data_IF_980209778269
#
_entry.id   IF_980209778269
#
_cell.length_a   1.000
_cell.length_b   1.000
_cell.length_c   1.000
_cell.angle_alpha   90.00
_cell.angle_beta   90.00
_cell.angle_gamma   90.00
#
_symmetry.space_group_name_H-M   'P 1'
#
loop_
_entity.id
_entity.type
_entity.pdbx_description
1 polymer ?
#
# COMPACT_ATOMS: atom_id res chain seq x y z
N UNK A 1 23.31 32.38 24.60
CA UNK A 1 22.31 33.46 23.81
C UNK A 1 23.24 34.13 23.33
N UNK A 2 23.17 35.06 22.40
CA UNK A 2 23.70 36.17 21.60
C UNK A 2 22.16 36.99 21.70
N UNK A 3 22.73 38.63 22.22
CA UNK A 3 21.08 38.91 22.50
C UNK A 3 20.61 39.62 21.32
N UNK A 4 19.16 39.48 20.94
CA UNK A 4 19.02 39.58 20.41
C UNK A 4 18.81 41.07 19.35
N UNK A 5 18.97 42.25 20.42
CA UNK A 5 19.00 43.40 19.93
C UNK A 5 20.73 43.61 19.28
N UNK A 6 21.86 42.44 19.60
CA UNK A 6 23.30 42.93 18.78
C UNK A 6 22.99 42.09 17.30
N UNK A 7 21.76 40.90 17.51
CA UNK A 7 21.94 40.36 16.34
C UNK A 7 21.46 41.53 15.26
N UNK A 8 20.40 42.22 15.42
CA UNK A 8 19.84 43.09 14.86
C UNK A 8 20.13 44.18 14.27
N UNK A 9 21.22 45.05 14.89
CA UNK A 9 21.91 45.58 15.15
C UNK A 9 23.20 45.08 13.84
N UNK A 10 23.59 43.98 14.45
CA UNK A 10 24.39 43.25 12.89
C UNK A 10 24.28 43.19 11.86
N UNK A 11 22.90 42.67 11.87
CA UNK A 11 22.21 42.37 10.36
C UNK A 11 21.57 43.91 10.00
N UNK A 12 21.80 44.65 10.54
CA UNK A 12 21.86 46.67 9.86
C UNK A 12 23.04 47.10 10.04
N UNK A 13 23.87 46.41 9.74
CA UNK A 13 25.51 46.88 9.54
C UNK A 13 25.93 45.95 8.24
N UNK A 14 25.11 44.47 8.40
CA UNK A 14 25.71 44.26 7.00
C UNK A 14 24.36 43.37 6.61
N UNK A 15 23.63 44.41 5.49
CA UNK A 15 22.55 44.25 4.91
C UNK A 15 22.73 43.34 4.03
N UNK A 16 24.17 42.71 3.81
CA UNK A 16 24.08 42.09 2.53
C UNK A 16 24.18 40.18 3.03
N UNK A 17 24.24 40.29 4.58
CA UNK A 17 24.74 38.97 4.87
C UNK A 17 23.58 38.10 4.81
N UNK A 18 23.13 36.68 4.21
CA UNK A 18 21.81 36.14 4.24
C UNK A 18 21.67 35.22 5.27
N UNK A 19 22.92 34.75 5.94
CA UNK A 19 22.87 34.15 7.04
C UNK A 19 22.67 34.77 8.21
N UNK A 20 23.00 36.32 8.53
CA UNK A 20 22.22 36.98 9.67
C UNK A 20 21.01 37.25 9.43
N UNK A 21 20.26 37.39 8.56
CA UNK A 21 18.79 37.48 8.05
C UNK A 21 18.14 36.13 8.64
N UNK A 22 18.49 35.13 7.82
CA UNK A 22 18.12 34.28 8.20
C UNK A 22 18.04 33.81 9.53
N UNK A 23 19.25 33.69 10.36
CA UNK A 23 19.22 33.58 12.49
C UNK A 23 17.99 34.91 12.60
N UNK A 24 18.21 36.06 12.60
CA UNK A 24 17.23 36.97 12.76
C UNK A 24 15.80 36.23 12.49
N UNK A 25 15.28 36.17 11.35
CA UNK A 25 14.01 35.53 11.02
C UNK A 25 13.62 34.60 12.19
N UNK A 26 14.53 33.48 12.03
CA UNK A 26 14.54 32.11 12.98
C UNK A 26 13.92 32.70 14.45
N UNK A 27 14.92 33.45 14.94
CA UNK A 27 14.44 33.98 16.24
C UNK A 27 13.18 34.77 16.51
N UNK A 28 12.78 35.79 15.26
CA UNK A 28 11.66 36.42 15.45
C UNK A 28 10.49 35.23 15.51
N UNK A 29 10.69 34.16 14.76
CA UNK A 29 9.65 33.33 14.51
C UNK A 29 9.49 32.41 15.81
N UNK A 30 10.61 31.64 16.47
CA UNK A 30 10.73 31.29 18.07
C UNK A 30 9.72 31.96 19.08
N UNK A 31 9.86 33.58 18.53
CA UNK A 31 9.39 34.32 19.74
C UNK A 31 8.03 35.08 19.37
N UNK A 32 7.50 34.34 17.85
CA UNK A 32 6.32 35.33 17.97
C UNK A 32 6.27 36.87 17.77
N UNK A 33 7.52 37.28 17.23
CA UNK A 33 8.09 38.65 17.10
C UNK A 33 6.77 39.03 15.99
N UNK A 34 5.75 40.62 16.00
CA UNK A 34 5.79 41.13 15.19
C UNK A 34 6.45 41.52 14.47
N UNK A 35 7.71 42.02 14.44
CA UNK A 35 8.76 41.74 12.94
C UNK A 35 8.85 40.95 12.26
N UNK A 36 8.19 39.53 12.61
CA UNK A 36 8.80 38.30 11.75
C UNK A 36 7.93 38.70 9.72
N UNK A 37 6.93 39.14 9.66
CA UNK A 37 6.60 39.02 8.68
C UNK A 37 8.16 40.12 7.51
N UNK A 38 8.22 41.33 8.15
CA UNK A 38 9.29 42.09 7.91
C UNK A 38 10.81 41.23 8.05
N UNK A 39 10.72 40.75 8.52
CA UNK A 39 12.31 39.57 8.74
C UNK A 39 12.31 38.98 7.70
N UNK A 40 11.05 37.76 7.00
CA UNK A 40 10.82 37.36 6.18
C UNK A 40 11.33 37.64 4.56
N UNK A 41 10.62 38.79 4.56
CA UNK A 41 10.90 39.84 3.67
C UNK A 41 11.95 39.65 3.35
N UNK A 42 12.86 40.35 4.14
CA UNK A 42 14.53 40.61 4.39
C UNK A 42 15.18 39.69 4.06
N UNK A 43 14.92 38.43 4.47
CA UNK A 43 15.64 37.15 4.71
C UNK A 43 15.21 36.42 3.07
N UNK A 44 14.37 36.59 2.60
CA UNK A 44 13.64 36.02 1.36
C UNK A 44 14.03 36.85 -0.26
N UNK A 45 14.36 38.14 -0.08
CA UNK A 45 15.05 38.77 -0.72
C UNK A 45 16.68 38.64 -0.83
N UNK A 46 17.11 38.18 0.10
CA UNK A 46 18.75 37.68 -0.05
C UNK A 46 18.80 36.12 0.04
N UNK A 47 18.09 35.42 0.53
CA UNK A 47 18.69 34.24 0.12
C UNK A 47 18.33 34.00 -1.12
N UNK A 48 19.58 32.91 -1.76
CA UNK A 48 19.31 32.22 -2.82
C UNK A 48 18.19 30.89 -3.05
N UNK A 49 18.16 30.03 -2.47
CA UNK A 49 17.37 29.12 -2.37
C UNK A 49 15.80 29.63 -1.04
N UNK A 50 14.98 29.42 -1.27
CA UNK A 50 13.79 29.58 -0.61
C UNK A 50 13.31 28.54 0.10
N UNK A 51 13.59 27.27 -0.70
CA UNK A 51 12.72 25.92 -0.30
C UNK A 51 13.86 25.82 1.34
N UNK A 52 15.00 26.03 1.11
CA UNK A 52 16.15 25.39 2.48
C UNK A 52 15.94 26.70 3.01
N UNK A 53 15.47 28.27 3.15
CA UNK A 53 15.09 28.80 4.19
C UNK A 53 13.87 28.50 4.65
N UNK A 54 12.95 27.71 3.79
CA UNK A 54 11.58 27.51 4.77
C UNK A 54 11.81 26.40 5.50
N UNK A 55 12.79 25.48 4.68
CA UNK A 55 13.23 23.91 5.86
C UNK A 55 13.67 24.40 6.97
N UNK A 56 14.43 25.56 7.14
CA UNK A 56 15.44 25.84 8.29
C UNK A 56 14.13 26.44 9.21
N UNK A 57 13.62 27.04 8.80
CA UNK A 57 12.46 27.93 9.47
C UNK A 57 11.37 27.20 10.32
N UNK A 58 11.08 25.96 9.30
CA UNK A 58 9.58 25.17 9.36
C UNK A 58 9.89 23.71 10.30
N UNK A 59 11.18 23.23 9.92
CA UNK A 59 11.96 21.89 10.18
C UNK A 59 11.39 21.50 11.39
N UNK A 60 12.10 22.38 12.69
CA UNK A 60 11.36 22.40 13.88
C UNK A 60 10.60 22.63 14.80
N UNK A 61 9.23 23.06 13.77
CA UNK A 61 7.81 22.33 14.18
C UNK A 61 7.55 21.66 13.37
N UNK A 62 7.96 20.70 12.58
CA UNK A 62 7.17 19.54 11.74
C UNK A 62 7.93 18.39 12.54
N UNK A 63 9.09 18.81 13.06
CA UNK A 63 9.69 17.49 14.01
C UNK A 63 8.60 17.55 15.33
N UNK A 64 8.42 18.83 15.58
CA UNK A 64 7.83 18.90 17.22
C UNK A 64 6.00 18.01 17.02
N UNK A 65 5.15 18.53 15.62
CA UNK A 65 4.30 18.03 15.31
C UNK A 65 4.23 16.10 14.89
N UNK A 66 5.42 16.07 14.35
CA UNK A 66 5.11 14.55 13.92
C UNK A 66 5.49 13.77 15.59
N UNK A 67 5.94 14.17 16.48
CA UNK A 67 6.38 13.56 17.59
C UNK A 67 5.15 13.66 18.11
N UNK A 68 4.13 14.09 18.33
CA UNK A 68 2.84 14.21 18.95
C UNK A 68 2.29 13.55 18.37
N UNK A 69 2.01 13.48 16.85
CA UNK A 69 1.28 12.26 16.39
C UNK A 69 1.57 11.33 15.96
N UNK A 70 2.78 10.49 16.47
CA UNK A 70 3.44 9.14 16.96
C UNK A 70 3.08 8.68 17.67
N UNK A 71 3.00 9.99 19.37
CA UNK A 71 2.82 9.35 20.52
C UNK A 71 1.03 9.42 20.62
N UNK A 72 0.24 10.25 19.88
CA UNK A 72 -1.32 9.75 19.68
C UNK A 72 -1.49 8.13 19.03
N UNK A 73 -0.84 8.13 18.06
CA UNK A 73 -0.93 7.21 17.24
C UNK A 73 -0.60 5.59 17.48
N UNK A 74 0.12 5.36 18.39
CA UNK A 74 1.02 4.49 19.37
C UNK A 74 -0.06 4.42 20.56
N UNK A 75 -0.60 5.25 21.16
CA UNK A 75 -1.87 5.22 22.07
C UNK A 75 -3.02 4.31 21.90
N UNK A 76 -3.26 5.12 20.56
CA UNK A 76 -4.59 4.35 19.97
C UNK A 76 -4.09 2.70 18.89
N UNK A 77 -2.67 2.66 18.48
CA UNK A 77 -2.89 1.23 18.44
C UNK A 77 -2.63 0.54 19.34
N UNK A 78 -2.21 0.65 20.61
CA UNK A 78 -1.46 -0.22 21.63
C UNK A 78 -2.99 -0.38 22.45
N UNK A 79 -4.05 0.50 22.07
CA UNK A 79 -5.35 0.24 22.74
C UNK A 79 -6.21 -1.10 21.63
N UNK A 80 -6.02 -0.73 20.28
CA UNK A 80 -6.83 -1.77 19.67
C UNK A 80 -6.04 -2.79 20.10
N UNK A 81 -4.89 -3.02 19.60
CA UNK A 81 -4.27 -4.25 19.71
C UNK A 81 -4.37 -4.84 20.90
N UNK A 82 -5.05 -4.43 22.36
CA UNK A 82 -5.09 -4.95 23.47
C UNK A 82 -6.57 -6.09 23.32
N UNK A 83 -7.82 -4.94 22.77
CA UNK A 83 -8.59 -5.30 22.73
C UNK A 83 -9.28 -6.66 22.03
N UNK A 84 -7.98 -6.69 20.63
CA UNK A 84 -8.33 -7.65 19.69
C UNK A 84 -7.57 -8.65 20.24
N UNK A 85 -6.46 -8.55 20.82
CA UNK A 85 -5.82 -10.10 21.42
C UNK A 85 -7.13 -10.76 22.54
N UNK A 86 -7.67 -9.98 22.99
CA UNK A 86 -8.38 -10.06 24.45
C UNK A 86 -9.63 -11.05 23.67
N UNK A 87 -10.39 -10.37 22.60
CA UNK A 87 -11.43 -11.23 21.91
C UNK A 87 -11.18 -12.32 20.90
N UNK A 88 -9.79 -12.49 20.46
CA UNK A 88 -9.19 -13.89 19.76
C UNK A 88 -9.02 -14.92 21.00
N UNK A 89 -8.85 -14.37 22.34
CA UNK A 89 -8.41 -15.61 23.19
C UNK A 89 -9.08 -15.88 24.26
N UNK A 90 -10.46 -14.90 23.96
CA UNK A 90 -12.03 -15.62 24.41
C UNK A 90 -12.32 -16.33 23.50
N UNK A 91 -12.41 -16.36 22.50
CA UNK A 91 -12.85 -17.31 20.96
C UNK A 91 -12.75 -18.33 20.95
N UNK A 92 -11.00 -18.61 21.61
CA UNK A 92 -10.23 -19.94 21.74
C UNK A 92 -10.45 -20.56 22.60
N UNK A 93 -10.72 -19.61 24.00
CA UNK A 93 -11.14 -20.36 25.02
C UNK A 93 -12.33 -21.49 25.05
N UNK A 94 -13.56 -20.47 24.30
CA UNK A 94 -14.94 -21.18 24.15
C UNK A 94 -14.66 -22.55 22.91
N UNK A 95 -13.64 -22.34 21.74
CA UNK A 95 -13.52 -23.43 21.13
C UNK A 95 -12.86 -24.55 21.77
N UNK A 96 -11.82 -24.03 22.53
CA UNK A 96 -11.40 -25.35 23.32
C UNK A 96 -12.21 -26.16 24.23
N UNK A 97 -13.19 -25.32 24.61
CA UNK A 97 -14.44 -25.79 26.21
C UNK A 97 -15.17 -26.74 24.92
N UNK A 98 -15.77 -26.27 23.92
CA UNK A 98 -16.43 -26.84 22.55
C UNK A 98 -16.02 -28.26 22.26
N UNK A 99 -14.76 -28.32 21.71
CA UNK A 99 -14.21 -29.39 21.57
C UNK A 99 -14.06 -30.50 22.55
N UNK A 100 -13.82 -29.50 23.77
CA UNK A 100 -13.35 -31.25 25.24
C UNK A 100 -14.35 -31.66 25.50
N UNK A 101 -15.72 -30.95 25.33
CA UNK A 101 -17.06 -31.10 25.64
C UNK A 101 -17.49 -32.06 25.01
N UNK A 102 -17.39 -32.30 23.22
CA UNK A 102 -17.47 -33.27 21.99
C UNK A 102 -16.52 -34.53 22.56
N UNK A 103 -15.42 -34.64 22.87
CA UNK A 103 -14.54 -35.24 22.96
C UNK A 103 -14.30 -36.20 24.89
N UNK A 104 -15.41 -35.42 25.51
CA UNK A 104 -15.77 -36.33 26.88
C UNK A 104 -16.79 -37.23 26.47
N UNK A 105 -18.04 -36.93 25.39
CA UNK A 105 -19.20 -37.12 24.80
C UNK A 105 -18.76 -38.38 24.14
N UNK A 106 -18.01 -38.19 22.78
CA UNK A 106 -17.77 -39.72 22.32
C UNK A 106 -16.65 -40.44 23.16
N UNK A 107 -16.09 -40.29 24.01
CA UNK A 107 -15.16 -41.12 25.31
C UNK A 107 -16.39 -41.91 25.66
N UNK A 108 -17.44 -41.69 26.31
CA UNK A 108 -18.05 -42.31 26.86
C UNK A 108 -19.26 -42.87 26.16
N UNK A 109 -19.49 -42.53 24.85
CA UNK A 109 -20.34 -43.14 23.76
C UNK A 109 -19.07 -44.54 23.60
N UNK A 110 -17.99 -44.71 23.38
CA UNK A 110 -17.22 -46.05 22.90
C UNK A 110 -16.94 -46.49 24.74
N UNK A 111 -17.12 -46.08 25.40
CA UNK A 111 -17.04 -47.00 27.01
C UNK A 111 -18.38 -47.31 26.63
N UNK A 112 -19.42 -47.18 26.47
CA UNK A 112 -21.15 -47.96 26.61
C UNK A 112 -20.70 -48.79 25.43
N UNK A 113 -20.26 -48.77 23.97
CA UNK A 113 -19.86 -49.94 23.31
C UNK A 113 -19.07 -51.01 23.81
N UNK A 114 -18.09 -50.67 24.36
CA UNK A 114 -17.09 -51.80 24.93
C UNK A 114 -17.29 -52.42 26.06
N UNK A 115 -18.02 -51.79 26.67
CA UNK A 115 -18.87 -53.03 28.07
C UNK A 115 -20.44 -53.59 27.15
N UNK A 116 -20.70 -53.08 26.35
CA UNK A 116 -21.63 -54.04 25.51
C UNK A 116 -21.14 -54.92 24.94
N UNK A 117 -19.92 -54.37 24.23
CA UNK A 117 -19.31 -55.66 23.70
C UNK A 117 -18.64 -57.23 24.43
N UNK A 118 -19.06 -57.59 26.20
CA UNK A 118 -18.01 -58.01 26.28
C UNK A 118 -19.06 -59.55 26.54
N UNK A 119 -19.60 -59.68 25.87
CA UNK A 119 -19.89 -60.71 25.62
C UNK A 119 -20.73 -61.04 24.23
N UNK A 120 -20.65 -62.43 23.33
CA UNK A 120 -20.21 -63.03 22.40
C UNK A 120 -18.58 -62.56 22.26
N UNK A 121 -17.87 -63.70 22.06
CA UNK A 121 -17.11 -64.74 21.05
C UNK A 121 -17.77 -64.77 19.81
N UNK A 122 -17.23 -64.86 18.49
CA UNK A 122 -16.20 -66.12 18.52
C UNK A 122 -14.85 -65.12 17.58
N UNK A 123 -13.43 -65.55 16.93
CA UNK A 123 -13.19 -66.07 15.58
C UNK A 123 -12.76 -64.92 14.27
N UNK A 124 -11.56 -64.51 14.11
CA UNK A 124 -11.24 -64.04 13.27
C UNK A 124 -10.68 -64.50 12.21
N UNK A 125 -11.37 -64.49 10.72
CA UNK A 125 -10.93 -65.12 9.73
C UNK A 125 -10.48 -64.22 8.60
N UNK A 126 -8.58 -63.89 8.57
CA UNK A 126 -8.52 -63.05 7.62
C UNK A 126 -8.55 -62.76 5.78
N UNK A 127 -9.17 -62.41 5.59
CA UNK A 127 -8.92 -62.08 4.06
C UNK A 127 -7.94 -60.95 4.04
N UNK A 128 -7.06 -60.84 2.76
CA UNK A 128 -6.24 -59.52 2.53
C UNK A 128 -6.91 -59.11 1.19
N UNK A 129 -7.69 -57.50 0.66
CA UNK A 129 -7.74 -57.00 -0.09
C UNK A 129 -6.74 -55.89 -0.32
N UNK A 130 -5.85 -56.16 -1.40
CA UNK A 130 -5.02 -55.45 -2.41
C UNK A 130 -5.17 -54.60 -3.25
N UNK A 131 -5.20 -53.66 -3.34
CA UNK A 131 -4.77 -52.12 -4.21
C UNK A 131 -6.02 -51.96 -4.95
N UNK A 132 -5.64 -50.60 -4.84
CA UNK A 132 -6.60 -48.88 -5.57
C UNK A 132 -5.48 -48.82 -6.75
N UNK A 133 -5.54 -48.72 -7.65
CA UNK A 133 -4.73 -48.09 -8.85
C UNK A 133 -4.33 -46.71 -8.82
N UNK A 134 -3.56 -46.21 -9.15
CA UNK A 134 -2.80 -44.71 -9.17
C UNK A 134 -2.96 -43.93 -10.63
N UNK A 135 -3.87 -43.09 -10.80
CA UNK A 135 -3.64 -42.39 -11.71
C UNK A 135 -2.33 -41.62 -12.14
N UNK A 136 -1.63 -41.78 -13.24
CA UNK A 136 -0.30 -40.88 -13.19
C UNK A 136 -0.85 -39.78 -14.14
N UNK A 137 -0.36 -38.57 -13.62
CA UNK A 137 -0.17 -37.30 -14.25
C UNK A 137 0.89 -37.14 -15.96
N UNK A 138 0.42 -37.04 -16.63
CA UNK A 138 1.15 -36.68 -17.98
C UNK A 138 2.26 -35.53 -17.58
N UNK A 139 3.46 -35.58 -18.03
CA UNK A 139 4.73 -35.07 -17.80
C UNK A 139 4.70 -33.71 -18.65
N UNK A 140 5.14 -32.72 -18.03
CA UNK A 140 5.55 -31.55 -18.66
C UNK A 140 6.95 -31.42 -19.42
N UNK A 141 7.91 -31.16 -20.77
CA UNK A 141 8.20 -31.47 -21.30
C UNK A 141 9.78 -31.21 -20.36
N UNK A 142 10.65 -31.57 -19.74
CA UNK A 142 11.69 -31.04 -18.86
C UNK A 142 12.65 -30.69 -19.86
N UNK A 143 13.16 -29.75 -20.49
CA UNK A 143 14.09 -29.61 -21.17
C UNK A 143 15.15 -29.82 -19.51
N UNK A 144 16.26 -29.77 -20.02
CA UNK A 144 17.52 -29.48 -18.93
C UNK A 144 17.83 -28.17 -18.97
N UNK A 145 18.06 -27.86 -17.95
CA UNK A 145 18.67 -26.43 -17.77
C UNK A 145 20.18 -26.00 -18.05
N UNK A 146 20.95 -27.18 -19.06
CA UNK A 146 22.38 -27.41 -19.52
C UNK A 146 22.01 -27.36 -21.21
N UNK A 147 20.76 -27.40 -21.63
CA UNK A 147 20.04 -26.95 -22.74
C UNK A 147 20.17 -25.72 -23.02
N UNK A 148 19.44 -24.87 -21.85
CA UNK A 148 18.83 -23.65 -21.67
C UNK A 148 20.52 -22.93 -21.23
N UNK A 149 21.54 -23.38 -21.09
CA UNK A 149 22.78 -22.05 -20.58
C UNK A 149 23.21 -22.61 -22.17
N UNK A 150 23.35 -23.52 -23.00
CA UNK A 150 24.12 -23.98 -24.49
C UNK A 150 23.59 -22.82 -25.33
N UNK A 151 21.76 -22.75 -25.38
CA UNK A 151 21.37 -21.71 -25.97
C UNK A 151 21.87 -19.96 -25.86
N UNK A 152 22.18 -19.91 -24.55
CA UNK A 152 23.40 -18.54 -24.47
C UNK A 152 24.44 -18.37 -24.94
N UNK A 153 25.06 -19.61 -25.44
CA UNK A 153 26.94 -19.38 -25.96
C UNK A 153 26.78 -19.06 -27.17
N UNK A 154 25.98 -19.06 -28.22
CA UNK A 154 25.58 -18.64 -29.03
C UNK A 154 26.51 -16.90 -29.31
N UNK A 155 28.24 -16.77 -29.61
CA UNK A 155 28.75 -15.57 -29.84
C UNK A 155 27.69 -14.62 -30.93
N UNK A 156 26.85 -14.07 -30.61
CA UNK A 156 26.24 -12.93 -31.13
C UNK A 156 27.46 -11.90 -31.78
N UNK A 157 27.91 -12.17 -33.13
CA UNK A 157 28.74 -11.60 -34.12
C UNK A 157 27.73 -10.73 -34.60
N UNK A 158 27.13 -9.91 -33.59
CA UNK A 158 25.72 -8.95 -34.98
C UNK A 158 25.89 -7.55 -34.13
N UNK A 159 26.83 -7.24 -33.86
CA UNK A 159 26.53 -5.90 -32.58
C UNK A 159 27.73 -4.67 -33.75
N UNK A 160 28.57 -4.50 -34.50
CA UNK A 160 29.44 -3.73 -34.96
C UNK A 160 28.85 -3.15 -35.93
N UNK A 161 28.68 -3.88 -37.13
CA UNK A 161 28.23 -3.79 -38.39
C UNK A 161 26.62 -2.68 -38.43
N UNK A 162 25.74 -3.60 -37.69
CA UNK A 162 24.44 -2.47 -37.44
C UNK A 162 24.17 -1.44 -36.75
N UNK A 163 25.71 -0.90 -36.28
CA UNK A 163 25.51 0.54 -35.41
C UNK A 163 26.04 1.19 -36.15
N UNK A 164 27.13 1.16 -37.14
CA UNK A 164 27.80 2.23 -38.14
C UNK A 164 26.43 2.64 -38.81
N UNK A 165 25.32 0.88 -39.43
CA UNK A 165 24.38 1.46 -40.75
C UNK A 165 23.49 2.00 -39.92
N UNK A 166 23.41 2.07 -38.41
CA UNK A 166 22.27 2.84 -38.12
C UNK A 166 22.63 4.34 -37.94
N UNK A 167 23.73 4.68 -37.19
CA UNK A 167 24.41 6.08 -37.54
C UNK A 167 24.38 6.78 -38.45
N UNK A 168 24.71 6.01 -39.55
CA UNK A 168 24.51 6.73 -40.80
C UNK A 168 23.04 7.35 -41.09
N UNK A 169 22.01 5.87 -41.13
CA UNK A 169 20.94 6.75 -41.05
C UNK A 169 20.08 7.22 -40.41
N UNK A 170 21.03 7.64 -39.41
CA UNK A 170 20.18 8.59 -38.22
C UNK A 170 20.77 10.03 -38.79
N UNK A 171 22.16 9.88 -39.17
CA UNK A 171 22.85 11.25 -39.54
C UNK A 171 22.12 11.65 -40.93
N UNK A 172 21.82 10.94 -42.08
CA UNK A 172 21.13 11.15 -42.89
C UNK A 172 19.53 11.39 -42.76
N UNK A 173 18.92 11.28 -41.92
CA UNK A 173 17.57 11.31 -42.10
C UNK A 173 17.04 12.29 -40.73
N UNK A 174 17.76 13.37 -40.52
CA UNK A 174 18.09 14.14 -39.24
C UNK A 174 16.76 14.36 -38.31
N UNK A 175 16.70 13.48 -37.77
CA UNK A 175 14.73 13.08 -37.35
C UNK A 175 14.54 13.98 -36.00
N UNK A 176 13.77 15.50 -36.93
CA UNK A 176 13.44 16.07 -35.94
C UNK A 176 12.71 15.44 -34.88
N UNK A 177 12.26 15.70 -33.66
CA UNK A 177 11.43 15.47 -32.92
C UNK A 177 10.85 16.47 -32.67
N UNK A 178 9.46 16.01 -33.30
CA UNK A 178 8.32 16.98 -33.64
C UNK A 178 7.71 17.00 -32.15
N UNK A 179 8.38 17.88 -30.84
CA UNK A 179 8.02 17.78 -29.66
C UNK A 179 6.02 18.48 -29.93
N UNK A 180 5.45 17.29 -29.26
CA UNK A 180 3.91 17.14 -29.58
C UNK A 180 3.54 18.58 -28.73
N UNK A 181 3.06 19.38 -29.19
CA UNK A 181 2.94 21.18 -28.79
C UNK A 181 1.72 20.73 -27.61
N UNK A 182 2.60 20.62 -26.20
CA UNK A 182 1.66 19.96 -24.92
C UNK A 182 0.60 21.36 -25.28
N UNK A 183 -0.85 20.87 -25.06
CA UNK A 183 -2.01 21.55 -25.01
C UNK A 183 -1.93 22.99 -23.83
N UNK A 184 -2.13 24.40 -24.17
CA UNK A 184 -2.14 24.76 -23.07
C UNK A 184 -3.33 24.70 -21.99
N UNK A 185 -2.63 24.60 -20.88
CA UNK A 185 -3.01 24.30 -19.52
C UNK A 185 -4.70 24.89 -19.88
N UNK A 186 -5.26 24.00 -19.97
CA UNK A 186 -6.99 24.10 -19.46
C UNK A 186 -7.55 23.74 -18.69
N UNK A 187 -7.85 24.50 -17.12
CA UNK A 187 -8.65 24.51 -15.93
C UNK A 187 -9.50 23.53 -16.05
N UNK A 188 -10.33 24.22 -17.17
CA UNK A 188 -11.63 23.08 -17.40
C UNK A 188 -11.62 21.24 -17.56
N UNK A 189 -10.90 21.30 -18.19
CA UNK A 189 -10.19 19.55 -18.99
C UNK A 189 -9.26 19.25 -17.44
N UNK A 190 -8.52 19.71 -16.79
CA UNK A 190 -7.77 19.15 -15.41
C UNK A 190 -8.86 18.81 -14.50
N UNK A 191 -9.70 20.05 -14.20
CA UNK A 191 -10.41 19.69 -13.14
C UNK A 191 -11.89 18.00 -13.43
N UNK A 192 -11.83 18.05 -14.39
CA UNK A 192 -13.18 17.14 -14.83
C UNK A 192 -11.51 15.83 -14.62
N UNK A 193 -10.47 15.49 -15.08
CA UNK A 193 -9.57 14.72 -14.54
C UNK A 193 -9.94 14.10 -12.42
N UNK A 194 -10.02 15.09 -12.35
CA UNK A 194 -9.98 15.31 -10.78
C UNK A 194 -11.12 14.29 -10.29
N UNK A 195 -12.02 14.73 -11.32
CA UNK A 195 -13.90 13.92 -10.67
C UNK A 195 -13.22 12.34 -10.93
N UNK A 196 -12.75 12.09 -12.22
CA UNK A 196 -12.52 10.80 -12.51
C UNK A 196 -11.86 10.01 -11.11
N UNK A 197 -12.76 8.85 -10.78
CA UNK A 197 -12.06 8.24 -9.41
C UNK A 197 -11.23 7.30 -10.61
N UNK A 198 -9.83 6.57 -9.69
CA UNK A 198 -9.37 5.49 -10.12
C UNK A 198 -9.97 4.24 -10.02
N UNK A 199 -10.15 3.62 -11.41
CA UNK A 199 -11.44 2.48 -11.12
C UNK A 199 -10.28 1.20 -10.75
N UNK A 200 -8.98 1.41 -10.89
CA UNK A 200 -7.66 0.46 -10.66
C UNK A 200 -7.59 -0.06 -8.82
N UNK A 201 -8.00 1.07 -7.85
CA UNK A 201 -8.18 0.47 -6.21
C UNK A 201 -9.52 0.35 -6.23
N UNK A 202 -10.64 -0.69 -6.19
CA UNK A 202 -11.34 -0.66 -5.47
C UNK A 202 -11.65 -2.12 -4.73
N UNK A 203 -12.35 -1.42 -3.84
CA UNK A 203 -12.37 -2.28 -2.49
C UNK A 203 -14.19 -2.44 -1.91
N UNK A 204 -14.45 -3.87 -1.18
CA UNK A 204 -15.79 -3.89 -0.70
C UNK A 204 -16.57 -2.96 0.37
N UNK A 205 -15.67 -2.67 0.81
CA UNK A 205 -15.75 -1.20 1.80
C UNK A 205 -15.91 0.26 0.77
N UNK A 206 -15.67 0.60 0.11
CA UNK A 206 -15.76 1.33 -0.89
C UNK A 206 -16.79 1.53 -1.31
N UNK A 207 -17.07 0.39 -2.03
CA UNK A 207 -18.43 0.10 -3.00
C UNK A 207 -20.12 0.25 -2.32
N UNK A 208 -19.15 -0.02 -0.89
CA UNK A 208 -20.42 0.07 0.38
C UNK A 208 -20.64 1.52 0.61
N UNK A 209 -19.57 2.37 0.73
CA UNK A 209 -19.46 3.34 1.15
C UNK A 209 -20.16 4.51 0.13
N UNK A 210 -19.78 4.16 -1.18
CA UNK A 210 -20.84 4.46 -2.52
C UNK A 210 -22.05 4.47 -2.13
N UNK A 211 -22.52 3.03 -2.01
CA UNK A 211 -24.22 2.81 -1.79
C UNK A 211 -24.25 3.57 -1.05
N UNK A 212 -24.25 3.95 0.07
CA UNK A 212 -24.26 4.92 1.53
C UNK A 212 -24.47 6.19 1.24
N UNK A 213 -23.97 6.48 0.53
CA UNK A 213 -23.09 7.85 -0.12
C UNK A 213 -24.90 8.32 -0.96
N UNK A 214 -25.16 7.72 -1.76
CA UNK A 214 -25.85 7.11 -2.98
C UNK A 214 -25.86 7.80 -3.97
N UNK A 215 -24.75 7.37 -4.34
CA UNK A 215 -24.14 7.14 -5.21
C UNK A 215 -23.82 6.28 -6.25
N UNK A 216 -25.10 5.74 -6.40
CA UNK A 216 -25.44 4.60 -7.04
C UNK A 216 -24.93 4.01 -7.99
N UNK A 217 -24.65 4.93 -9.23
CA UNK A 217 -23.54 4.43 -10.06
C UNK A 217 -22.43 4.02 -10.27
N UNK A 218 -21.59 4.82 -8.98
CA UNK A 218 -20.02 4.53 -8.62
C UNK A 218 -20.30 3.09 -7.71
N UNK A 219 -21.64 3.13 -7.29
CA UNK A 219 -20.77 1.40 -6.13
C UNK A 219 -21.71 0.34 -7.52
N UNK A 220 -22.02 0.70 -8.26
CA UNK A 220 -22.57 -0.22 -9.44
C UNK A 220 -20.93 -0.88 -10.21
N UNK A 221 -20.43 0.25 -10.50
CA UNK A 221 -19.15 -0.39 -11.10
C UNK A 221 -17.89 -0.65 -10.49
N UNK A 222 -17.89 0.08 -9.14
CA UNK A 222 -17.19 -0.64 -8.00
C UNK A 222 -17.53 -2.06 -7.94
N UNK A 223 -18.68 -2.69 -7.79
CA UNK A 223 -19.23 -4.04 -7.44
C UNK A 223 -18.97 -4.77 -8.97
N UNK A 224 -19.06 -3.94 -9.97
CA UNK A 224 -18.54 -4.81 -11.31
C UNK A 224 -17.48 -5.09 -11.71
N UNK A 225 -16.10 -4.37 -11.36
CA UNK A 225 -14.88 -4.75 -10.84
C UNK A 225 -13.98 -5.69 -9.89
N UNK A 226 -15.10 -5.72 -8.99
CA UNK A 226 -15.07 -6.73 -7.49
C UNK A 226 -15.23 -7.78 -8.36
N UNK A 227 -16.49 -7.92 -8.89
CA UNK A 227 -16.87 -9.16 -9.33
C UNK A 227 -16.00 -10.03 -10.80
N UNK A 228 -15.18 -8.85 -11.20
CA UNK A 228 -14.56 -9.19 -12.45
C UNK A 228 -13.13 -10.13 -11.58
N UNK A 229 -12.66 -9.45 -10.32
CA UNK A 229 -11.62 -9.63 -10.16
C UNK A 229 -11.52 -10.74 -8.79
N UNK A 230 -12.94 -11.01 -8.20
CA UNK A 230 -12.90 -11.90 -7.36
C UNK A 230 -14.35 -13.02 -7.94
N UNK A 231 -13.93 -14.17 -8.83
CA UNK A 231 -14.56 -14.53 -9.45
C UNK A 231 -15.40 -15.75 -8.30
N UNK A 232 -14.62 -16.01 -7.31
CA UNK A 232 -14.87 -17.10 -5.96
C UNK A 232 -16.57 -16.21 -5.60
N UNK A 233 -16.31 -14.96 -5.39
CA UNK A 233 -17.56 -13.86 -4.69
C UNK A 233 -18.07 -13.09 -5.59
N UNK A 234 -18.52 -13.63 -6.87
CA UNK A 234 -19.06 -13.18 -8.13
C UNK A 234 -20.59 -13.20 -8.13
N UNK A 235 -21.44 -14.23 -6.86
CA UNK A 235 -22.63 -14.13 -6.80
C UNK A 235 -22.98 -13.21 -5.64
N UNK A 236 -22.52 -13.02 -4.94
CA UNK A 236 -22.39 -12.32 -3.99
C UNK A 236 -22.25 -10.75 -4.82
N UNK A 237 -21.57 -10.29 -4.91
CA UNK A 237 -21.63 -9.26 -6.12
C UNK A 237 -23.07 -8.61 -6.59
N UNK A 238 -23.35 -9.52 -7.91
CA UNK A 238 -24.15 -9.82 -8.47
C UNK A 238 -25.37 -9.49 -7.41
N UNK A 239 -25.72 -9.83 -6.65
CA UNK A 239 -26.97 -10.18 -5.88
C UNK A 239 -26.92 -8.35 -5.05
N UNK A 240 -25.43 -8.12 -4.86
CA UNK A 240 -25.78 -6.37 -4.08
C UNK A 240 -25.74 -5.30 -5.41
N UNK A 241 -25.59 -6.11 -6.45
CA UNK A 241 -26.00 -4.86 -7.34
C UNK A 241 -27.38 -4.95 -7.72
N UNK A 242 -28.02 -6.13 -8.05
CA UNK A 242 -29.10 -6.00 -8.00
C UNK A 242 -30.28 -5.53 -7.34
N UNK A 243 -29.75 -5.48 -6.09
CA UNK A 243 -30.65 -4.51 -5.08
C UNK A 243 -30.20 -3.23 -5.24
N UNK A 244 -28.93 -2.95 -5.52
CA UNK A 244 -28.52 -1.21 -5.58
C UNK A 244 -29.75 -0.64 -6.94
N UNK A 245 -29.77 -1.84 -8.31
CA UNK A 245 -30.74 -1.32 -9.36
C UNK A 245 -32.49 -1.53 -9.13
N UNK A 246 -32.67 -1.64 -8.05
CA UNK A 246 -33.97 -1.89 -7.73
C UNK A 246 -34.39 -0.81 -6.93
N UNK A 247 -33.36 0.08 -6.45
CA UNK A 247 -33.58 1.21 -5.63
C UNK A 247 -33.93 2.22 -6.06
#
# INVERSE_FOLDING_TARGET
MVDQDKLRDLAVQFPFAAALQNEVLKRDFLTQDEAFEESLRKAALRSTDREHLFELIFQSLVQEKVEEIDEVLSKDLASSVSKEKEALQAQLEQQINSQAAELSFQRELIARQKEQRKEETPSPQVIPIEQKEQISPSEPTKRSFTDWIRSMEEPKRRSSILKEDLIKKFIDNEPSLNREKKSFFKPEEMSKLSILEDEEFVTETLAGLYANQGHTEKAIRAYEILQAHNPEKSGYFAALISELKKK
#
